data_IF_797454658898
#
_entry.id   IF_797454658898
#
_cell.length_a   1.000
_cell.length_b   1.000
_cell.length_c   1.000
_cell.angle_alpha   90.00
_cell.angle_beta   90.00
_cell.angle_gamma   90.00
#
_symmetry.space_group_name_H-M   'P 1'
#
loop_
_entity.id
_entity.type
_entity.pdbx_description
1 polymer ?
#
# COMPACT_ATOMS: atom_id res chain seq x y z
N UNK A 1 -29.23 -30.94 -26.24
CA UNK A 1 -28.80 -29.52 -25.71
C UNK A 1 -28.46 -29.15 -24.05
N UNK A 2 -27.73 -29.00 -24.49
CA UNK A 2 -26.74 -28.79 -22.81
C UNK A 2 -26.06 -27.84 -22.70
N UNK A 3 -26.49 -26.00 -22.49
CA UNK A 3 -25.64 -24.90 -22.67
C UNK A 3 -24.97 -25.18 -21.61
N UNK A 4 -23.64 -24.43 -21.53
CA UNK A 4 -22.96 -24.93 -20.57
C UNK A 4 -22.80 -23.30 -20.33
N UNK A 5 -23.42 -22.18 -19.80
CA UNK A 5 -23.50 -21.30 -19.36
C UNK A 5 -22.10 -20.49 -18.60
N UNK A 6 -20.67 -20.04 -19.61
CA UNK A 6 -19.99 -19.68 -18.74
C UNK A 6 -20.04 -18.56 -18.00
N UNK A 7 -19.51 -18.87 -16.71
CA UNK A 7 -20.01 -17.68 -15.88
C UNK A 7 -18.84 -16.54 -16.24
N UNK A 8 -19.32 -15.81 -17.00
CA UNK A 8 -18.24 -14.23 -16.48
C UNK A 8 -18.34 -14.09 -15.46
N UNK A 9 -16.88 -14.48 -14.68
CA UNK A 9 -16.73 -13.33 -13.34
C UNK A 9 -16.47 -11.87 -13.85
N UNK A 10 -17.17 -11.06 -14.26
CA UNK A 10 -16.20 -9.83 -14.98
C UNK A 10 -16.56 -8.75 -13.40
N UNK A 11 -16.06 -9.29 -12.21
CA UNK A 11 -16.13 -8.89 -10.65
C UNK A 11 -14.47 -8.67 -10.01
N UNK A 12 -13.77 -8.07 -10.43
CA UNK A 12 -12.87 -8.64 -9.92
C UNK A 12 -11.37 -8.09 -10.68
N UNK A 13 -11.56 -7.07 -11.10
CA UNK A 13 -10.15 -5.54 -11.89
C UNK A 13 -10.39 -4.42 -11.57
N UNK A 14 -11.79 -3.63 -11.20
CA UNK A 14 -12.07 -2.30 -11.07
C UNK A 14 -11.41 -1.31 -10.24
N UNK A 15 -11.59 -2.23 -9.19
CA UNK A 15 -11.20 -1.53 -7.47
C UNK A 15 -9.59 -1.22 -7.42
N UNK A 16 -8.96 -1.44 -8.43
CA UNK A 16 -7.25 -1.61 -8.08
C UNK A 16 -6.85 0.01 -8.31
N UNK A 17 -7.32 1.09 -9.03
CA UNK A 17 -6.59 1.94 -8.90
C UNK A 17 -6.69 3.54 -7.90
N UNK A 18 -7.83 3.49 -7.66
CA UNK A 18 -8.48 4.19 -7.15
C UNK A 18 -8.14 4.43 -5.46
N UNK A 19 -8.51 2.95 -5.03
CA UNK A 19 -8.43 2.53 -3.77
C UNK A 19 -6.75 2.50 -3.33
N UNK A 20 -5.63 2.10 -4.38
CA UNK A 20 -4.15 1.99 -3.92
C UNK A 20 -3.68 3.80 -4.06
N UNK A 21 -4.59 4.60 -4.88
CA UNK A 21 -4.16 5.98 -4.80
C UNK A 21 -4.74 6.43 -3.02
N UNK A 22 -5.83 6.40 -2.75
CA UNK A 22 -6.29 6.43 -1.70
C UNK A 22 -5.36 5.95 -0.65
N UNK A 23 -4.83 4.84 -0.60
CA UNK A 23 -4.22 3.95 0.62
C UNK A 23 -2.52 5.24 0.55
N UNK A 24 -2.21 5.65 -1.01
CA UNK A 24 -0.89 6.00 -0.67
C UNK A 24 -1.31 7.32 -0.44
N UNK A 25 -2.12 8.35 -0.67
CA UNK A 25 -2.37 9.07 0.18
C UNK A 25 -2.21 9.48 1.59
N UNK A 26 -3.05 8.43 1.94
CA UNK A 26 -3.37 8.40 3.21
C UNK A 26 -1.54 8.13 4.17
N UNK A 27 -1.09 7.33 3.30
CA UNK A 27 0.64 6.70 3.84
C UNK A 27 1.13 8.04 3.94
N UNK A 28 0.93 9.15 3.00
CA UNK A 28 2.18 10.33 2.58
C UNK A 28 1.43 11.25 4.01
N UNK A 29 -0.09 11.20 4.08
CA UNK A 29 -0.37 12.07 5.08
C UNK A 29 0.18 12.17 6.66
N UNK A 30 0.21 10.31 6.69
CA UNK A 30 0.77 9.71 8.27
C UNK A 30 2.00 9.97 8.24
N UNK A 31 3.26 10.02 7.00
CA UNK A 31 4.21 10.12 7.19
C UNK A 31 4.73 11.89 7.58
N UNK A 32 3.80 12.93 7.06
CA UNK A 32 3.91 14.53 7.31
C UNK A 32 3.77 14.50 8.46
N UNK A 33 2.31 13.64 9.53
CA UNK A 33 2.15 13.93 11.21
C UNK A 33 3.20 13.46 11.45
N UNK A 34 3.51 12.39 11.22
CA UNK A 34 4.78 11.27 12.27
C UNK A 34 6.37 12.31 12.09
N UNK A 35 6.87 12.74 11.34
CA UNK A 35 8.08 13.11 10.81
C UNK A 35 8.26 14.10 11.78
N UNK A 36 7.99 14.96 12.14
CA UNK A 36 8.48 15.66 13.12
C UNK A 36 8.88 15.55 14.74
N UNK A 37 7.82 14.03 15.00
CA UNK A 37 8.80 13.42 15.84
C UNK A 37 9.80 11.98 15.86
N UNK A 38 10.02 11.93 14.73
CA UNK A 38 10.85 10.98 14.42
C UNK A 38 12.05 11.62 13.83
N UNK A 39 12.09 12.81 13.84
CA UNK A 39 13.09 13.44 13.40
C UNK A 39 14.02 13.91 14.69
N UNK A 40 12.83 14.44 15.39
CA UNK A 40 13.71 15.08 16.93
C UNK A 40 14.23 13.67 17.80
N UNK A 41 14.21 12.13 17.24
CA UNK A 41 14.73 11.03 17.99
C UNK A 41 15.49 10.69 16.70
N UNK A 42 15.62 11.16 15.51
CA UNK A 42 16.42 10.44 14.69
C UNK A 42 17.19 11.90 13.48
N UNK A 43 17.40 12.83 13.68
CA UNK A 43 17.70 13.43 12.76
C UNK A 43 18.25 13.14 11.56
N UNK A 44 19.40 12.37 11.05
CA UNK A 44 20.04 11.59 10.34
C UNK A 44 19.06 11.03 9.32
N UNK A 45 17.42 11.29 9.79
CA UNK A 45 16.14 10.11 8.88
C UNK A 45 15.36 11.50 8.13
N UNK A 46 15.63 11.40 6.73
CA UNK A 46 15.67 12.08 5.92
C UNK A 46 13.80 11.73 5.57
N UNK A 47 12.91 12.83 5.19
CA UNK A 47 11.54 12.79 5.18
C UNK A 47 11.26 11.42 3.84
N UNK A 48 12.07 11.36 2.95
CA UNK A 48 11.79 10.45 2.11
C UNK A 48 11.99 9.21 2.08
N UNK A 49 13.35 8.86 3.34
CA UNK A 49 13.99 7.72 3.65
C UNK A 49 12.35 7.02 4.48
N UNK A 50 11.80 7.72 5.45
CA UNK A 50 10.66 8.02 6.23
C UNK A 50 9.56 7.64 5.65
N UNK A 51 9.27 8.27 4.45
CA UNK A 51 8.13 8.17 3.79
C UNK A 51 8.28 6.73 3.00
N UNK A 52 9.04 6.28 2.43
CA UNK A 52 9.50 4.95 1.64
C UNK A 52 9.35 3.51 2.42
N UNK A 53 9.94 3.77 3.98
CA UNK A 53 9.47 2.67 4.56
C UNK A 53 7.72 2.70 5.05
N UNK A 54 6.83 3.87 4.74
CA UNK A 54 5.33 3.24 4.91
C UNK A 54 4.92 2.93 3.56
N UNK A 55 5.39 3.34 2.42
CA UNK A 55 5.11 2.78 1.53
C UNK A 55 5.73 0.93 1.05
N UNK A 56 6.41 0.60 1.53
CA UNK A 56 6.62 -0.67 1.42
C UNK A 56 5.40 -1.55 1.71
N UNK A 57 5.30 -2.16 0.65
CA UNK A 57 3.98 -3.70 1.02
C UNK A 57 4.61 -4.10 2.12
N UNK A 58 4.43 -4.68 3.09
CA UNK A 58 5.15 -5.43 3.90
C UNK A 58 5.02 -7.46 3.11
N UNK A 59 6.27 -7.52 2.53
CA UNK A 59 6.55 -8.49 1.78
C UNK A 59 6.14 -9.65 2.63
N UNK A 60 4.83 -9.99 3.22
CA UNK A 60 4.94 -11.16 3.93
C UNK A 60 6.25 -12.33 3.75
N UNK A 61 7.32 -12.48 4.54
CA UNK A 61 8.64 -12.96 4.62
C UNK A 61 7.72 -14.43 5.10
N UNK A 62 6.88 -15.08 4.36
CA UNK A 62 6.76 -16.40 4.95
C UNK A 62 6.28 -17.44 3.64
N UNK A 63 7.11 -17.39 2.85
CA UNK A 63 7.02 -18.55 2.09
C UNK A 63 8.77 -18.92 1.60
N UNK A 64 9.40 -19.26 2.93
CA UNK A 64 10.50 -20.27 2.41
C UNK A 64 10.86 -21.17 3.64
N UNK A 65 10.03 -22.31 3.87
CA UNK A 65 10.21 -23.41 4.84
C UNK A 65 9.74 -24.23 4.38
#
# INVERSE_FOLDING_TARGET
MKSKRRQVREGDTRQSGNEQVRREIQSFLRALHSYPEHFSKNPELSFEEHCSAMFQPKVDARRRA
#
